data_IF_818724578360
#
_entry.id   IF_818724578360
#
_cell.length_a   1.000
_cell.length_b   1.000
_cell.length_c   1.000
_cell.angle_alpha   90.00
_cell.angle_beta   90.00
_cell.angle_gamma   90.00
#
_symmetry.space_group_name_H-M   'P 1'
#
loop_
_entity.id
_entity.type
_entity.pdbx_description
1 polymer ?
#
# COMPACT_ATOMS: atom_id res chain seq x y z
N UNK A 1 2.76 26.84 -35.75
CA UNK A 1 2.59 25.56 -36.44
C UNK A 1 3.06 24.57 -36.30
N UNK A 2 4.52 24.84 -36.99
CA UNK A 2 5.71 23.82 -36.79
C UNK A 2 6.46 23.40 -35.87
N UNK A 3 6.38 24.63 -34.70
CA UNK A 3 6.76 23.71 -33.32
C UNK A 3 5.89 23.66 -32.50
N UNK A 4 4.56 23.59 -32.93
CA UNK A 4 3.64 22.58 -32.02
C UNK A 4 3.50 21.31 -32.56
N UNK A 5 3.84 21.02 -33.83
CA UNK A 5 3.72 19.67 -34.24
C UNK A 5 5.64 18.84 -33.85
N UNK A 6 6.63 19.28 -33.83
CA UNK A 6 7.92 18.97 -33.17
C UNK A 6 7.16 18.56 -31.90
N UNK A 7 6.84 19.58 -31.06
CA UNK A 7 6.79 19.03 -29.41
C UNK A 7 6.01 17.96 -28.96
N UNK A 8 4.49 18.04 -30.28
CA UNK A 8 4.09 16.57 -30.06
C UNK A 8 4.86 15.27 -30.84
N UNK A 9 5.57 15.64 -31.83
CA UNK A 9 6.26 14.51 -32.32
C UNK A 9 7.81 13.78 -30.94
N UNK A 10 8.32 14.62 -30.58
CA UNK A 10 8.95 14.52 -29.24
C UNK A 10 8.34 14.04 -28.40
N UNK A 11 7.65 14.42 -27.97
CA UNK A 11 6.46 13.83 -26.63
C UNK A 11 6.40 12.39 -27.03
N UNK A 12 5.65 11.87 -28.06
CA UNK A 12 4.84 10.35 -28.58
C UNK A 12 6.23 9.58 -28.57
N UNK A 13 7.42 10.36 -29.57
CA UNK A 13 8.42 9.37 -29.60
C UNK A 13 9.39 8.59 -28.97
N UNK A 14 9.90 9.68 -27.64
CA UNK A 14 10.77 9.93 -26.84
C UNK A 14 10.07 9.50 -25.53
N UNK A 15 9.03 9.33 -25.66
CA UNK A 15 7.92 8.98 -23.92
C UNK A 15 8.46 10.11 -23.09
N UNK A 16 8.53 11.91 -23.08
CA UNK A 16 8.89 12.69 -22.41
C UNK A 16 7.82 13.20 -22.21
N UNK A 17 7.56 13.98 -20.77
CA UNK A 17 6.43 14.35 -20.04
C UNK A 17 6.58 16.20 -20.52
N UNK A 18 5.49 16.69 -21.02
CA UNK A 18 5.36 18.42 -20.63
C UNK A 18 4.58 19.25 -19.95
N UNK A 19 5.15 20.42 -19.42
CA UNK A 19 4.43 21.28 -19.09
C UNK A 19 4.46 22.50 -19.02
N UNK A 20 3.38 23.21 -19.59
CA UNK A 20 3.33 24.63 -19.92
C UNK A 20 2.92 25.28 -18.83
N UNK A 21 3.82 26.35 -18.17
CA UNK A 21 3.38 27.22 -16.71
C UNK A 21 2.96 28.34 -17.83
N UNK A 22 1.71 28.78 -17.24
CA UNK A 22 1.44 30.72 -17.56
C UNK A 22 1.41 31.37 -15.99
N UNK A 23 2.89 32.13 -16.11
CA UNK A 23 3.16 32.99 -14.87
C UNK A 23 1.73 33.75 -14.96
N UNK A 24 1.72 34.51 -13.87
CA UNK A 24 0.71 35.34 -13.15
C UNK A 24 1.52 36.84 -13.94
N UNK A 25 2.73 37.32 -14.56
CA UNK A 25 2.80 38.16 -15.71
C UNK A 25 2.84 37.94 -17.11
N UNK A 26 1.73 36.99 -17.30
CA UNK A 26 1.48 36.46 -18.57
C UNK A 26 2.98 35.82 -19.52
N UNK A 27 4.01 35.94 -18.77
CA UNK A 27 5.32 34.87 -19.27
C UNK A 27 5.03 33.23 -19.55
N UNK A 28 5.15 32.88 -20.40
CA UNK A 28 5.30 31.67 -20.65
C UNK A 28 6.36 30.87 -20.33
N UNK A 29 6.29 29.58 -19.22
CA UNK A 29 7.75 28.50 -19.72
C UNK A 29 7.36 27.18 -19.77
N UNK A 30 7.94 26.83 -20.50
CA UNK A 30 7.97 25.20 -20.70
C UNK A 30 8.98 24.94 -20.12
N UNK A 31 8.53 23.32 -19.59
CA UNK A 31 9.22 22.72 -19.03
C UNK A 31 8.95 21.32 -19.09
N UNK A 32 10.55 20.77 -19.94
CA UNK A 32 10.32 19.01 -20.24
C UNK A 32 11.29 17.85 -18.99
N UNK A 33 10.13 17.31 -18.80
CA UNK A 33 10.62 16.16 -17.85
C UNK A 33 10.91 14.86 -18.56
N UNK A 34 11.71 13.99 -17.96
CA UNK A 34 12.44 12.89 -18.78
C UNK A 34 11.71 11.77 -18.10
N UNK A 35 11.07 11.94 -17.01
CA UNK A 35 10.07 11.16 -16.13
C UNK A 35 8.99 12.10 -15.22
N UNK A 36 7.66 11.68 -14.94
CA UNK A 36 6.83 12.24 -14.42
C UNK A 36 6.75 11.88 -12.97
N UNK A 37 7.44 11.43 -12.40
CA UNK A 37 7.45 10.63 -11.08
C UNK A 37 8.38 11.46 -10.08
N UNK A 38 8.41 12.07 -9.39
CA UNK A 38 9.41 13.19 -8.34
C UNK A 38 9.87 12.14 -7.34
N UNK A 39 11.03 12.04 -7.61
CA UNK A 39 12.32 11.16 -6.72
C UNK A 39 12.22 11.51 -5.21
N UNK A 40 12.11 10.50 -4.61
CA UNK A 40 12.42 10.81 -3.23
C UNK A 40 13.06 9.91 -2.44
N UNK A 41 14.13 10.46 -1.50
CA UNK A 41 14.68 9.56 -0.71
C UNK A 41 14.08 9.73 0.61
N UNK A 42 14.56 8.34 1.53
CA UNK A 42 14.24 8.26 2.90
C UNK A 42 14.54 9.95 3.47
N UNK A 43 14.44 10.31 4.04
CA UNK A 43 14.83 11.36 5.32
C UNK A 43 15.55 11.05 6.51
N UNK A 44 16.87 11.76 6.62
CA UNK A 44 17.80 11.22 7.49
C UNK A 44 19.27 10.40 7.26
N UNK A 45 19.74 10.12 7.95
CA UNK A 45 21.15 9.12 7.85
C UNK A 45 20.50 7.53 8.27
N UNK A 46 19.54 7.33 9.23
CA UNK A 46 19.87 6.21 9.46
C UNK A 46 18.29 5.77 9.48
N UNK A 47 18.11 4.48 9.51
CA UNK A 47 16.78 3.47 10.09
C UNK A 47 16.36 3.43 11.03
N UNK A 48 14.78 3.76 11.46
CA UNK A 48 14.16 3.51 12.67
C UNK A 48 12.83 2.65 12.09
N UNK A 49 13.12 1.37 13.08
CA UNK A 49 12.18 0.35 12.81
C UNK A 49 11.03 1.24 13.42
N UNK A 50 10.90 1.56 14.49
CA UNK A 50 9.48 1.77 15.94
C UNK A 50 9.19 3.85 15.15
N UNK A 51 10.21 4.30 14.06
CA UNK A 51 9.50 5.67 13.76
C UNK A 51 8.69 5.34 12.41
N UNK A 52 7.93 6.77 11.77
CA UNK A 52 7.26 6.46 10.49
C UNK A 52 7.67 5.74 9.15
N UNK A 53 6.99 5.20 8.79
CA UNK A 53 6.81 3.85 7.73
C UNK A 53 7.29 4.61 6.38
N UNK A 54 8.67 4.89 5.92
CA UNK A 54 8.95 5.66 4.79
C UNK A 54 8.01 6.94 4.51
N UNK A 55 7.86 7.02 3.11
CA UNK A 55 7.15 8.29 3.16
C UNK A 55 5.46 8.04 3.10
N UNK A 56 5.00 6.92 3.54
CA UNK A 56 3.52 6.72 4.23
C UNK A 56 2.68 7.71 4.74
N UNK A 57 3.34 8.41 5.37
CA UNK A 57 2.96 9.57 6.40
C UNK A 57 2.04 10.21 5.28
N UNK A 58 2.47 10.27 3.94
CA UNK A 58 1.77 11.01 2.88
C UNK A 58 0.64 10.48 2.01
N UNK A 59 0.59 8.97 2.07
CA UNK A 59 -0.12 8.12 1.86
C UNK A 59 -1.59 8.65 2.02
N UNK A 60 -2.44 8.78 1.00
CA UNK A 60 -3.86 8.43 0.88
C UNK A 60 -4.30 6.85 0.92
N UNK A 61 -4.17 6.09 1.43
CA UNK A 61 -4.64 5.11 1.21
C UNK A 61 -5.97 4.85 0.33
N UNK A 62 -6.93 5.13 1.48
CA UNK A 62 -8.24 5.18 1.24
C UNK A 62 -9.37 6.08 0.32
N UNK A 63 -8.60 7.21 -0.89
CA UNK A 63 -8.45 7.94 -1.09
C UNK A 63 -8.73 7.34 -2.77
N UNK A 64 -7.99 6.21 -2.74
CA UNK A 64 -7.51 5.22 -3.98
C UNK A 64 -9.24 4.54 -4.70
N UNK A 65 -8.92 4.56 -5.75
CA UNK A 65 -10.04 4.16 -6.78
C UNK A 65 -10.60 2.64 -6.03
N UNK A 66 -9.50 1.49 -5.83
CA UNK A 66 -9.48 0.37 -5.53
C UNK A 66 -10.15 0.29 -4.42
N UNK A 67 -10.27 0.94 -3.05
CA UNK A 67 -10.65 1.21 -1.96
C UNK A 67 -12.05 1.16 -2.32
N UNK A 68 -13.38 0.51 -1.96
CA UNK A 68 -14.60 0.92 -2.48
C UNK A 68 -14.71 1.64 -1.15
N UNK A 69 -14.89 0.86 -0.05
CA UNK A 69 -14.87 1.59 1.12
C UNK A 69 -14.41 1.06 2.52
N UNK A 70 -14.50 1.79 3.45
CA UNK A 70 -13.35 1.73 4.62
C UNK A 70 -14.70 0.80 6.07
N UNK A 71 -14.40 -0.76 5.87
CA UNK A 71 -15.47 -1.53 6.45
C UNK A 71 -15.82 -1.32 7.95
N UNK A 72 -17.19 -1.14 8.23
CA UNK A 72 -17.48 -0.97 9.31
C UNK A 72 -17.09 -2.14 10.32
N UNK A 73 -17.34 -3.58 10.01
CA UNK A 73 -17.16 -4.55 10.92
C UNK A 73 -15.27 -4.07 11.37
N UNK A 74 -14.48 -4.12 10.89
CA UNK A 74 -12.96 -3.67 10.85
C UNK A 74 -12.83 -2.24 12.37
N UNK A 75 -13.44 -1.50 12.65
CA UNK A 75 -13.73 -0.51 13.23
C UNK A 75 -13.56 -0.87 14.81
N UNK A 76 -12.00 -0.11 15.35
CA UNK A 76 -12.28 -0.48 17.16
C UNK A 76 -12.99 -1.57 17.89
N UNK A 77 -13.66 -2.46 17.67
CA UNK A 77 -14.38 -2.84 19.16
C UNK A 77 -13.37 -3.33 20.03
N UNK A 78 -13.03 -2.32 20.88
CA UNK A 78 -13.07 -2.91 22.11
C UNK A 78 -14.07 -3.01 23.44
N UNK A 79 -13.74 -4.46 23.54
CA UNK A 79 -14.98 -4.95 25.14
C UNK A 79 -14.12 -4.39 25.65
N UNK A 80 -14.91 -3.29 26.23
CA UNK A 80 -14.39 -2.94 27.71
C UNK A 80 -15.11 -3.70 28.43
N UNK A 81 -14.10 -4.88 29.47
CA UNK A 81 -14.56 -5.67 30.50
C UNK A 81 -15.07 -5.01 31.90
N UNK A 82 -16.41 -4.57 31.80
CA UNK A 82 -17.02 -4.12 33.45
C UNK A 82 -18.47 -3.67 33.36
N UNK A 83 -19.13 -4.36 34.27
CA UNK A 83 -20.74 -4.20 34.45
C UNK A 83 -21.59 -5.25 34.00
N UNK A 84 -22.24 -6.13 34.68
CA UNK A 84 -23.50 -6.66 33.86
C UNK A 84 -24.38 -6.08 33.21
N UNK A 85 -24.59 -6.29 32.17
CA UNK A 85 -25.92 -5.76 31.40
C UNK A 85 -26.90 -7.16 30.63
N UNK A 86 -28.26 -7.57 30.71
CA UNK A 86 -29.18 -7.66 29.85
C UNK A 86 -29.16 -7.74 28.68
N UNK A 87 -29.06 -8.51 27.21
CA UNK A 87 -30.32 -9.05 26.33
C UNK A 87 -30.37 -8.00 24.98
N UNK A 88 -29.63 -8.95 23.98
CA UNK A 88 -30.08 -8.99 22.94
C UNK A 88 -31.19 -7.90 21.99
N UNK A 89 -30.99 -7.59 20.71
CA UNK A 89 -31.18 -8.46 19.57
C UNK A 89 -31.26 -7.40 18.73
N UNK A 90 -30.50 -7.83 17.18
CA UNK A 90 -30.24 -7.21 16.10
C UNK A 90 -29.96 -5.26 16.09
N UNK A 91 -28.68 -5.04 15.93
CA UNK A 91 -27.99 -3.86 15.71
C UNK A 91 -27.76 -3.66 14.16
N UNK A 92 -28.92 -3.25 13.66
CA UNK A 92 -28.16 -1.83 12.41
C UNK A 92 -27.66 -0.56 12.97
N UNK A 93 -26.68 -0.35 13.17
CA UNK A 93 -26.42 1.12 13.19
C UNK A 93 -26.43 1.52 12.08
N UNK A 94 -27.53 2.00 11.88
CA UNK A 94 -27.86 3.29 9.84
C UNK A 94 -26.58 4.68 11.12
N UNK A 95 -25.92 4.99 10.37
CA UNK A 95 -24.99 6.02 10.51
C UNK A 95 -25.77 7.35 9.57
N UNK A 96 -26.92 7.90 9.74
CA UNK A 96 -27.80 8.97 9.14
C UNK A 96 -26.94 10.36 9.28
N UNK A 97 -25.91 9.94 7.81
CA UNK A 97 -25.30 11.04 7.62
C UNK A 97 -26.25 11.99 6.67
N UNK A 98 -27.09 13.29 7.35
CA UNK A 98 -27.66 13.96 6.13
C UNK A 98 -26.94 15.13 5.96
N UNK A 99 -26.12 14.93 4.54
CA UNK A 99 -25.36 16.09 4.13
C UNK A 99 -26.54 16.79 3.47
N UNK A 100 -26.65 18.25 3.98
CA UNK A 100 -27.02 19.40 3.09
C UNK A 100 -26.43 19.95 2.36
N UNK A 101 -26.27 19.50 0.61
CA UNK A 101 -26.01 19.94 0.03
C UNK A 101 -26.80 20.85 -0.32
N UNK A 102 -25.92 22.45 -0.97
CA UNK A 102 -27.23 23.63 -1.17
C UNK A 102 -27.98 23.21 -2.54
N UNK A 103 -29.08 23.07 -2.47
CA UNK A 103 -30.35 22.09 -2.80
C UNK A 103 -30.21 21.02 -3.88
N UNK A 104 -30.68 20.02 -2.79
CA UNK A 104 -31.03 18.62 -3.51
C UNK A 104 -30.11 17.72 -3.68
N UNK A 105 -29.98 17.19 -2.48
CA UNK A 105 -30.69 15.42 -2.51
C UNK A 105 -30.31 14.84 -0.57
N UNK A 106 -31.56 14.09 -0.04
CA UNK A 106 -31.38 13.20 1.18
C UNK A 106 -31.09 11.82 0.39
N UNK A 107 -29.94 11.76 0.22
CA UNK A 107 -28.96 10.61 0.07
C UNK A 107 -28.70 9.68 1.62
N UNK A 108 -29.32 8.54 1.58
CA UNK A 108 -29.12 7.72 2.75
C UNK A 108 -28.16 6.70 2.39
N UNK A 109 -26.76 6.76 3.05
CA UNK A 109 -25.88 5.56 2.95
C UNK A 109 -26.00 5.15 4.44
N UNK A 110 -25.94 3.79 4.24
CA UNK A 110 -25.54 2.66 5.08
C UNK A 110 -24.48 1.86 5.50
N UNK A 111 -23.55 1.82 6.37
CA UNK A 111 -22.43 0.96 6.84
C UNK A 111 -23.10 -0.25 7.88
N UNK A 112 -22.96 -1.21 7.35
CA UNK A 112 -23.31 -2.56 8.95
C UNK A 112 -21.89 -2.60 9.60
N UNK A 113 -22.09 -2.43 10.86
CA UNK A 113 -20.75 -3.05 12.09
C UNK A 113 -21.19 -4.53 11.87
N UNK A 114 -22.07 -5.46 11.09
CA UNK A 114 -22.09 -6.63 11.37
C UNK A 114 -22.96 -7.20 12.75
N UNK A 115 -23.09 -8.73 12.97
CA UNK A 115 -23.15 -9.41 13.88
C UNK A 115 -22.61 -8.65 15.74
N UNK A 116 -22.89 -7.77 16.27
CA UNK A 116 -22.42 -7.28 17.58
C UNK A 116 -22.71 -8.41 18.86
N UNK A 117 -21.55 -8.74 19.63
CA UNK A 117 -22.20 -9.38 20.64
C UNK A 117 -22.60 -8.55 21.88
N UNK A 118 -23.17 -8.92 23.08
CA UNK A 118 -23.42 -7.93 24.55
C UNK A 118 -21.64 -7.77 24.69
N UNK A 119 -21.53 -6.49 24.25
CA UNK A 119 -20.44 -6.15 25.19
C UNK A 119 -20.52 -4.12 24.68
N UNK A 120 -19.37 -4.00 25.71
CA UNK A 120 -18.86 -2.26 24.67
C UNK A 120 -18.01 -2.42 23.78
N UNK A 121 -18.28 -1.32 22.28
CA UNK A 121 -17.73 -1.07 21.30
C UNK A 121 -17.36 0.04 21.51
N UNK A 122 -15.87 0.54 20.64
CA UNK A 122 -15.88 1.79 20.37
C UNK A 122 -15.76 2.43 18.78
N UNK A 123 -16.66 2.66 18.20
CA UNK A 123 -16.84 3.22 16.75
C UNK A 123 -16.29 4.31 16.86
N UNK A 124 -14.99 4.28 15.35
CA UNK A 124 -14.60 5.48 14.97
C UNK A 124 -14.81 5.61 13.38
N UNK A 125 -15.48 6.37 12.81
CA UNK A 125 -15.47 6.51 11.41
C UNK A 125 -15.19 7.96 10.94
N UNK A 126 -14.34 8.32 10.07
CA UNK A 126 -14.26 9.08 8.63
C UNK A 126 -15.38 9.32 8.55
N UNK A 127 -16.08 10.53 8.46
CA UNK A 127 -17.64 11.04 7.98
C UNK A 127 -17.53 11.28 6.18
N UNK A 128 -16.18 12.24 6.53
CA UNK A 128 -15.65 12.91 4.75
C UNK A 128 -15.70 11.55 3.82
N UNK A 129 -14.75 10.23 4.26
CA UNK A 129 -14.40 9.40 3.25
C UNK A 129 -15.56 8.16 3.56
N UNK A 130 -16.20 8.42 4.39
CA UNK A 130 -17.89 7.49 4.45
C UNK A 130 -18.71 8.47 3.12
N UNK A 131 -19.20 9.76 3.31
CA UNK A 131 -19.18 10.33 2.40
C UNK A 131 -19.10 9.97 0.97
N UNK A 132 -18.28 10.70 0.93
CA UNK A 132 -16.97 10.34 -0.43
C UNK A 132 -17.46 8.92 -1.26
N UNK A 133 -17.17 8.35 -0.36
CA UNK A 133 -17.63 6.58 -0.88
C UNK A 133 -18.65 6.22 -1.40
N UNK A 134 -19.89 7.27 -0.25
CA UNK A 134 -20.97 6.66 -0.94
C UNK A 134 -21.34 6.85 -1.90
N UNK A 135 -20.95 8.51 -1.77
CA UNK A 135 -21.77 9.54 -3.84
C UNK A 135 -20.59 8.28 -4.71
N UNK A 136 -19.49 8.01 -4.28
CA UNK A 136 -18.76 7.41 -5.79
C UNK A 136 -19.74 6.19 -6.00
N UNK A 137 -20.17 5.61 -4.90
CA UNK A 137 -20.94 4.06 -5.44
C UNK A 137 -22.57 4.32 -5.99
N UNK A 138 -22.48 5.96 -6.07
CA UNK A 138 -24.08 6.34 -6.99
C UNK A 138 -23.94 6.11 -8.49
N UNK A 139 -22.57 6.39 -8.53
CA UNK A 139 -22.10 6.63 -10.09
C UNK A 139 -21.77 5.87 -10.86
N UNK A 140 -22.94 5.12 -11.42
CA UNK A 140 -23.24 3.76 -12.26
C UNK A 140 -22.83 4.07 -13.44
N UNK A 141 -22.58 5.08 -14.09
CA UNK A 141 -22.44 5.08 -15.35
C UNK A 141 -20.97 4.56 -16.37
N UNK A 142 -20.88 3.73 -17.06
CA UNK A 142 -19.69 3.16 -18.12
C UNK A 142 -18.31 3.46 -18.19
N UNK A 143 -18.29 5.12 -17.88
CA UNK A 143 -16.74 5.93 -17.48
C UNK A 143 -16.78 6.23 -16.17
N UNK A 144 -16.09 5.71 -15.25
CA UNK A 144 -16.39 5.42 -13.62
C UNK A 144 -14.68 6.89 -14.03
N UNK A 145 -15.58 8.15 -13.46
CA UNK A 145 -14.31 9.48 -13.84
C UNK A 145 -13.72 9.53 -12.48
N UNK A 146 -13.40 7.82 -11.84
CA UNK A 146 -12.53 8.12 -10.29
C UNK A 146 -13.74 8.81 -9.40
N UNK A 147 -13.03 8.43 -8.12
CA UNK A 147 -13.49 8.91 -6.91
C UNK A 147 -14.35 10.06 -6.70
N UNK A 148 -15.46 10.60 -6.14
CA UNK A 148 -15.90 11.63 -5.24
C UNK A 148 -14.93 12.09 -4.17
N UNK A 149 -14.07 13.53 -4.63
CA UNK A 149 -13.13 13.55 -3.40
C UNK A 149 -14.36 14.94 -2.78
N UNK A 150 -13.92 14.71 -1.49
CA UNK A 150 -14.67 15.48 -0.60
C UNK A 150 -13.35 16.39 0.53
N UNK A 151 -13.69 17.78 0.72
CA UNK A 151 -12.61 18.18 1.75
C UNK A 151 -13.46 19.05 2.96
N UNK A 152 -12.52 19.49 3.89
CA UNK A 152 -12.94 19.35 4.84
C UNK A 152 -13.79 21.16 5.02
N UNK A 153 -15.18 21.15 5.37
CA UNK A 153 -16.01 22.37 4.85
C UNK A 153 -16.80 21.61 4.31
N UNK A 154 -16.78 20.48 2.90
CA UNK A 154 -18.25 19.84 2.42
C UNK A 154 -18.99 19.33 2.75
N UNK A 155 -19.08 18.82 4.12
CA UNK A 155 -20.11 18.26 4.92
C UNK A 155 -19.74 19.03 6.64
N UNK A 156 -20.87 18.81 6.87
CA UNK A 156 -21.25 19.01 8.29
C UNK A 156 -21.97 18.10 9.27
N UNK A 157 -21.35 17.82 10.18
CA UNK A 157 -22.46 16.89 11.24
C UNK A 157 -23.36 17.78 12.05
N UNK A 158 -24.61 17.23 11.87
CA UNK A 158 -25.88 17.92 11.99
C UNK A 158 -26.50 17.40 13.33
N UNK A 159 -26.89 16.28 13.07
CA UNK A 159 -27.06 15.16 14.23
C UNK A 159 -26.69 14.19 14.04
N UNK A 160 -26.62 13.60 15.63
CA UNK A 160 -26.31 11.88 15.52
C UNK A 160 -27.92 11.41 16.20
N UNK A 161 -28.13 10.39 15.53
CA UNK A 161 -29.14 9.66 15.80
C UNK A 161 -28.85 8.09 16.26
N UNK A 162 -29.34 7.51 17.36
CA UNK A 162 -29.55 6.10 17.65
C UNK A 162 -30.93 5.43 17.65
N UNK A 163 -31.27 4.32 17.46
CA UNK A 163 -31.87 3.74 16.79
C UNK A 163 -32.29 2.11 17.42
N UNK A 164 -33.05 2.28 18.33
CA UNK A 164 -33.28 0.06 18.75
C UNK A 164 -32.90 0.36 20.14
N UNK A 165 -32.72 -0.58 20.70
CA UNK A 165 -32.29 -0.83 22.17
C UNK A 165 -30.81 -1.18 22.30
N UNK A 166 -30.07 0.03 22.82
CA UNK A 166 -28.97 0.10 22.84
C UNK A 166 -28.39 1.37 24.09
N UNK A 167 -27.30 0.73 24.70
CA UNK A 167 -26.96 1.77 25.42
C UNK A 167 -25.49 2.42 25.00
N UNK A 168 -25.68 4.00 24.87
CA UNK A 168 -24.33 4.98 24.59
C UNK A 168 -23.79 5.75 25.95
N UNK A 169 -22.44 5.04 25.33
CA UNK A 169 -21.85 5.94 26.57
C UNK A 169 -21.61 7.48 26.04
N UNK A 170 -22.23 8.05 27.19
CA UNK A 170 -22.35 9.80 27.07
C UNK A 170 -20.92 10.09 26.30
N UNK A 171 -19.81 9.52 25.91
CA UNK A 171 -18.64 10.00 25.15
C UNK A 171 -18.69 10.35 23.68
N UNK A 172 -19.26 11.05 22.98
CA UNK A 172 -19.58 11.29 21.85
C UNK A 172 -18.05 12.32 20.86
N UNK A 173 -17.50 12.03 20.42
CA UNK A 173 -16.18 13.13 20.11
C UNK A 173 -15.95 13.63 18.79
N UNK A 174 -15.33 14.23 18.28
CA UNK A 174 -15.38 14.39 17.14
C UNK A 174 -13.81 15.32 17.18
N UNK A 175 -13.09 14.76 16.12
CA UNK A 175 -11.21 14.92 15.90
C UNK A 175 -11.42 15.22 14.51
N UNK A 176 -10.00 16.04 14.43
CA UNK A 176 -9.63 16.06 12.54
C UNK A 176 -8.91 14.81 12.23
N UNK A 177 -8.57 14.11 13.24
CA UNK A 177 -8.07 12.61 13.15
C UNK A 177 -8.37 11.60 14.15
N UNK A 178 -7.61 10.46 13.78
CA UNK A 178 -7.91 9.53 14.81
C UNK A 178 -6.86 7.92 14.52
N UNK A 179 -5.77 8.51 13.58
CA UNK A 179 -4.45 7.77 12.93
C UNK A 179 -4.29 6.31 13.85
N UNK A 180 -3.63 6.63 14.94
CA UNK A 180 -3.80 5.46 16.19
C UNK A 180 -4.81 4.75 15.95
N UNK A 181 -5.75 5.07 16.53
CA UNK A 181 -6.99 3.94 15.86
C UNK A 181 -7.43 3.61 15.09
N UNK A 182 -6.94 4.01 13.37
CA UNK A 182 -7.03 3.35 12.22
C UNK A 182 -5.69 2.28 12.06
N UNK A 183 -4.65 2.29 12.92
CA UNK A 183 -3.17 1.88 12.65
C UNK A 183 -3.37 0.26 13.70
N UNK A 184 -4.27 1.01 14.67
CA UNK A 184 -4.09 -0.45 14.94
C UNK A 184 -5.63 -1.29 14.92
N UNK A 185 -6.48 -0.54 14.13
CA UNK A 185 -7.64 -1.32 13.66
C UNK A 185 -7.25 -2.40 13.04
N UNK A 186 -6.08 -1.84 11.84
CA UNK A 186 -5.48 -2.81 11.14
C UNK A 186 -4.60 -3.94 11.44
N UNK A 187 -3.76 -3.66 12.53
CA UNK A 187 -3.29 -4.78 13.43
C UNK A 187 -3.88 -5.66 13.76
N UNK A 188 -5.09 -5.48 14.71
CA UNK A 188 -6.09 -6.54 14.60
C UNK A 188 -6.68 -7.27 13.62
N UNK A 189 -7.41 -6.74 12.52
CA UNK A 189 -7.74 -7.74 11.53
C UNK A 189 -6.70 -8.54 11.16
N UNK A 190 -4.91 -8.08 11.04
CA UNK A 190 -3.78 -8.83 11.01
C UNK A 190 -3.58 -10.05 11.78
N UNK A 191 -3.65 -9.86 13.12
CA UNK A 191 -3.74 -10.87 14.09
C UNK A 191 -4.95 -11.60 13.88
N UNK A 192 -6.30 -11.39 14.09
CA UNK A 192 -7.73 -12.03 14.01
C UNK A 192 -7.62 -12.78 12.07
N UNK A 193 -7.20 -12.22 11.29
CA UNK A 193 -7.85 -12.84 9.99
C UNK A 193 -6.06 -14.15 9.43
N UNK A 194 -5.01 -13.97 10.53
CA UNK A 194 -4.23 -14.88 10.59
C UNK A 194 -4.38 -16.69 9.93
N UNK A 195 -3.66 -17.10 9.47
CA UNK A 195 -4.25 -18.41 9.24
C UNK A 195 -2.88 -19.59 10.35
N UNK A 196 -3.10 -20.56 10.46
CA UNK A 196 -2.54 -21.39 11.03
C UNK A 196 -0.83 -21.44 10.93
N UNK A 197 -0.58 -21.41 9.62
CA UNK A 197 0.64 -21.07 8.98
C UNK A 197 1.35 -19.63 9.33
N UNK A 198 0.90 -19.20 9.34
CA UNK A 198 1.09 -17.71 9.69
C UNK A 198 1.00 -16.73 8.43
N UNK A 199 -0.01 -17.48 7.75
CA UNK A 199 0.13 -16.39 6.40
C UNK A 199 -1.59 -15.50 6.33
N UNK A 200 -1.73 -14.82 5.24
CA UNK A 200 -2.84 -14.20 5.04
C UNK A 200 -3.29 -14.63 3.65
N UNK A 201 -4.45 -15.35 3.45
CA UNK A 201 -4.91 -15.73 2.30
C UNK A 201 -5.98 -14.58 1.23
N UNK A 202 -5.15 -14.85 0.29
CA UNK A 202 -6.15 -14.05 -0.62
C UNK A 202 -7.05 -14.31 -1.26
N UNK A 203 -8.59 -14.16 -1.05
CA UNK A 203 -9.68 -14.37 -1.82
C UNK A 203 -10.08 -14.60 -2.96
N UNK A 204 -9.07 -14.32 -3.92
CA UNK A 204 -9.49 -13.95 -5.21
C UNK A 204 -8.53 -14.39 -6.33
N UNK A 205 -8.56 -15.06 -7.23
CA UNK A 205 -7.43 -15.03 -8.31
C UNK A 205 -6.92 -14.09 -8.47
N UNK A 206 -5.43 -14.14 -8.85
CA UNK A 206 -4.62 -13.54 -9.56
C UNK A 206 -3.86 -13.90 -11.00
N UNK A 207 -4.24 -13.01 -12.10
CA UNK A 207 -3.86 -13.34 -13.19
C UNK A 207 -2.85 -12.77 -13.60
N UNK A 208 -1.55 -12.93 -14.17
CA UNK A 208 -0.47 -11.73 -14.71
C UNK A 208 0.14 -12.60 -15.77
N UNK A 209 0.72 -11.38 -16.41
CA UNK A 209 1.16 -11.70 -18.06
C UNK A 209 0.22 -11.96 -19.12
N UNK A 210 -1.01 -11.40 -19.14
CA UNK A 210 -2.20 -12.23 -20.33
C UNK A 210 -2.35 -13.33 -20.06
N UNK A 211 -2.92 -13.82 -18.39
CA UNK A 211 -3.18 -15.42 -17.84
C UNK A 211 -1.89 -15.89 -18.20
N UNK A 212 -0.77 -15.73 -18.36
CA UNK A 212 0.35 -17.03 -18.26
C UNK A 212 1.01 -17.52 -17.15
N UNK A 213 0.48 -16.71 -16.29
CA UNK A 213 0.98 -16.93 -14.67
C UNK A 213 -0.44 -16.82 -13.91
N UNK A 214 -0.87 -17.67 -13.31
CA UNK A 214 -2.20 -17.49 -12.70
C UNK A 214 -2.61 -18.34 -11.16
N UNK A 215 -2.28 -17.33 -10.31
CA UNK A 215 -2.69 -17.76 -9.15
C UNK A 215 -4.36 -17.84 -8.68
N UNK A 216 -4.29 -19.07 -8.25
CA UNK A 216 -6.01 -19.55 -7.61
C UNK A 216 -6.47 -18.74 -5.94
N UNK A 217 -7.75 -18.93 -6.31
CA UNK A 217 -8.18 -17.46 -5.13
C UNK A 217 -7.49 -18.59 -3.57
N UNK A 218 -7.23 -17.71 -2.95
CA UNK A 218 -6.51 -18.65 -1.07
C UNK A 218 -5.15 -18.48 -1.26
N UNK A 219 -4.45 -18.03 -2.50
CA UNK A 219 -3.03 -17.45 -2.05
C UNK A 219 -2.20 -16.78 -1.13
N UNK A 220 -1.19 -17.22 -1.16
CA UNK A 220 -0.79 -16.90 0.29
C UNK A 220 0.26 -15.05 -0.12
N UNK A 221 0.21 -14.42 1.21
CA UNK A 221 1.24 -13.47 1.53
C UNK A 221 2.37 -13.70 2.34
N UNK A 222 2.50 -15.03 3.04
CA UNK A 222 3.60 -15.21 3.76
C UNK A 222 4.58 -15.68 3.68
N UNK A 223 5.78 -14.36 4.48
CA UNK A 223 6.73 -15.22 4.13
C UNK A 223 7.76 -16.32 4.73
N UNK A 224 8.87 -17.03 3.92
CA UNK A 224 9.58 -18.29 4.03
C UNK A 224 8.94 -19.57 3.86
N UNK A 225 7.59 -19.51 3.59
CA UNK A 225 7.12 -21.23 2.95
C UNK A 225 8.00 -21.17 1.66
N UNK A 226 7.75 -22.28 1.05
CA UNK A 226 8.02 -22.41 -0.55
C UNK A 226 6.61 -22.44 -1.25
N UNK A 227 6.68 -21.28 -2.31
CA UNK A 227 5.63 -21.08 -3.04
C UNK A 227 4.79 -22.03 -3.54
N UNK A 228 5.76 -23.32 -4.20
CA UNK A 228 5.16 -24.16 -4.45
C UNK A 228 4.37 -25.50 -3.21
N UNK A 229 4.45 -25.16 -2.34
CA UNK A 229 3.56 -25.71 -0.95
C UNK A 229 2.79 -24.43 -0.41
N UNK A 230 2.40 -23.30 -1.07
CA UNK A 230 1.23 -22.41 -0.60
C UNK A 230 2.21 -21.34 0.48
N UNK A 231 3.57 -21.09 0.18
CA UNK A 231 4.20 -19.93 1.05
C UNK A 231 4.46 -18.89 -0.27
N UNK A 232 5.47 -18.37 0.08
CA UNK A 232 5.94 -16.99 -0.48
C UNK A 232 7.52 -17.20 -1.44
N UNK A 233 8.16 -18.12 -0.36
CA UNK A 233 9.78 -18.07 -1.30
C UNK A 233 10.01 -19.18 -2.32
N UNK A 234 10.49 -18.58 -2.95
CA UNK A 234 11.04 -19.17 -4.38
C UNK A 234 12.76 -19.06 -4.51
N UNK A 235 12.86 -19.55 -5.46
CA UNK A 235 14.42 -19.82 -5.57
C UNK A 235 15.20 -19.55 -7.31
N UNK A 236 15.78 -17.77 -7.35
CA UNK A 236 16.76 -17.88 -8.45
C UNK A 236 17.48 -18.37 -8.35
N UNK A 237 18.18 -18.90 -9.60
CA UNK A 237 19.62 -19.45 -9.16
C UNK A 237 20.31 -19.82 -8.02
N UNK A 238 19.40 -20.58 -7.52
CA UNK A 238 19.40 -21.17 -6.10
C UNK A 238 19.50 -20.29 -4.98
N UNK A 239 19.31 -19.37 -5.32
CA UNK A 239 19.41 -18.09 -4.26
C UNK A 239 18.03 -17.77 -3.62
N UNK A 240 17.59 -17.66 -2.35
CA UNK A 240 16.08 -16.97 -1.83
C UNK A 240 15.46 -15.96 -2.43
N UNK A 241 14.27 -15.73 -2.59
CA UNK A 241 13.67 -14.59 -3.02
C UNK A 241 11.91 -14.42 -2.48
N UNK A 242 11.82 -14.22 -1.62
CA UNK A 242 10.14 -13.65 -1.08
C UNK A 242 9.53 -13.07 -1.95
N UNK A 243 8.38 -13.90 -2.89
CA UNK A 243 7.49 -13.36 -4.29
C UNK A 243 6.77 -12.52 -3.60
N UNK A 244 6.00 -11.57 -4.45
CA UNK A 244 4.79 -10.48 -4.31
C UNK A 244 4.13 -11.29 -4.31
N UNK A 245 4.14 -12.59 -5.99
CA UNK A 245 3.36 -13.15 -6.03
C UNK A 245 3.72 -14.32 -6.62
N UNK A 246 3.25 -15.41 -5.43
CA UNK A 246 3.97 -16.89 -5.29
C UNK A 246 3.63 -17.30 -6.68
N UNK A 247 4.14 -17.44 -8.14
CA UNK A 247 3.91 -17.99 -9.35
C UNK A 247 5.00 -19.04 -9.38
N UNK A 248 4.00 -19.82 -10.44
CA UNK A 248 5.39 -20.92 -10.84
C UNK A 248 4.93 -21.05 -12.42
N UNK A 249 6.14 -20.72 -13.41
CA UNK A 249 7.97 -20.04 -12.85
C UNK A 249 6.96 -18.89 -11.98
N UNK A 250 8.43 -18.46 -10.88
CA UNK A 250 8.86 -17.53 -10.26
C UNK A 250 8.35 -16.32 -11.39
N UNK A 251 7.87 -15.26 -10.82
CA UNK A 251 7.59 -14.04 -10.94
C UNK A 251 8.49 -12.98 -10.97
N UNK A 252 9.55 -13.26 -9.58
CA UNK A 252 10.42 -11.75 -9.27
C UNK A 252 10.09 -10.52 -8.59
N UNK A 253 9.36 -10.00 -8.53
CA UNK A 253 8.83 -8.86 -8.30
C UNK A 253 9.84 -8.42 -7.11
N UNK A 254 10.18 -6.98 -7.59
CA UNK A 254 11.58 -6.38 -7.32
C UNK A 254 10.84 -5.50 -5.72
N UNK A 255 9.80 -4.80 -6.11
CA UNK A 255 9.60 -3.65 -4.80
C UNK A 255 9.07 -4.44 -3.72
N UNK A 256 8.03 -5.57 -3.88
CA UNK A 256 7.76 -6.48 -2.91
C UNK A 256 8.68 -7.20 -2.21
N UNK A 257 9.92 -7.93 -3.13
CA UNK A 257 10.74 -8.73 -2.15
C UNK A 257 11.63 -7.54 -1.47
N UNK A 258 12.00 -6.22 -1.63
CA UNK A 258 12.66 -5.20 -0.88
C UNK A 258 11.60 -4.94 0.15
N UNK A 259 10.05 -4.99 -0.34
CA UNK A 259 9.84 -4.40 1.05
C UNK A 259 9.59 -5.84 1.93
N UNK A 260 9.54 -6.63 1.94
CA UNK A 260 9.62 -7.92 2.38
C UNK A 260 10.91 -8.07 3.58
N UNK A 261 12.13 -7.49 2.47
CA UNK A 261 13.35 -7.14 3.13
C UNK A 261 12.86 -6.59 4.97
N UNK A 262 12.47 -5.76 4.21
CA UNK A 262 12.32 -4.39 5.38
C UNK A 262 11.86 -4.46 6.90
N UNK A 263 10.44 -5.40 6.21
CA UNK A 263 9.04 -6.15 7.36
C UNK A 263 10.39 -7.52 8.33
N UNK A 264 11.40 -7.95 7.48
CA UNK A 264 12.38 -8.66 7.97
C UNK A 264 12.89 -8.16 9.01
N UNK A 265 13.70 -7.19 8.87
CA UNK A 265 14.36 -6.27 9.17
C UNK A 265 13.72 -5.88 10.56
N UNK A 266 12.43 -5.31 10.36
CA UNK A 266 12.00 -4.76 11.50
C UNK A 266 11.61 -5.69 12.58
N UNK A 267 10.74 -6.95 12.16
CA UNK A 267 10.63 -7.92 12.94
C UNK A 267 12.19 -8.62 13.63
N UNK A 268 13.60 -8.05 13.26
CA UNK A 268 14.54 -8.71 13.79
C UNK A 268 15.29 -7.45 14.78
N UNK A 269 13.92 -7.06 14.86
CA UNK A 269 14.35 -5.69 16.16
C UNK A 269 13.01 -5.53 17.02
N UNK A 270 12.32 -6.49 16.90
CA UNK A 270 11.41 -6.48 18.10
C UNK A 270 12.33 -7.53 19.32
N UNK A 271 11.88 -6.87 20.38
CA UNK A 271 12.09 -7.93 21.71
C UNK A 271 10.86 -8.39 22.44
N UNK A 272 11.01 -9.71 22.21
CA UNK A 272 10.26 -10.68 23.02
C UNK A 272 9.60 -9.94 24.80
N UNK A 273 8.45 -10.52 24.80
CA UNK A 273 8.44 -10.48 26.47
C UNK A 273 9.41 -11.80 26.97
N UNK A 274 9.57 -11.41 28.14
CA UNK A 274 10.67 -12.49 29.21
C UNK A 274 10.17 -13.91 29.26
N UNK A 275 8.41 -13.75 29.11
CA UNK A 275 8.16 -15.41 29.71
C UNK A 275 7.40 -15.43 28.12
N UNK A 276 7.41 -15.10 27.25
CA UNK A 276 7.19 -15.40 25.70
C UNK A 276 7.74 -16.97 25.47
N UNK A 277 6.80 -17.92 24.74
CA UNK A 277 7.45 -19.35 24.94
C UNK A 277 8.71 -19.29 23.53
N UNK A 278 9.34 -19.95 23.42
CA UNK A 278 10.67 -20.62 22.74
C UNK A 278 10.72 -20.04 21.33
N UNK A 279 9.18 -20.47 20.74
CA UNK A 279 9.73 -20.43 19.37
C UNK A 279 8.60 -19.02 18.89
N UNK A 280 8.37 -18.22 19.72
CA UNK A 280 8.58 -16.59 19.75
C UNK A 280 9.82 -15.63 20.23
N UNK A 281 10.39 -16.44 21.24
CA UNK A 281 11.98 -15.85 21.58
C UNK A 281 13.03 -16.35 19.92
N UNK A 282 12.81 -17.17 19.80
CA UNK A 282 13.60 -17.55 17.90
C UNK A 282 12.95 -16.58 16.84
N UNK A 283 11.99 -15.97 17.14
CA UNK A 283 11.47 -15.04 15.72
C UNK A 283 12.67 -14.10 15.31
N UNK A 284 12.52 -13.36 15.96
CA UNK A 284 13.80 -11.97 15.52
C UNK A 284 14.93 -12.58 14.96
N UNK A 285 15.60 -14.04 15.43
CA UNK A 285 17.00 -14.14 14.85
C UNK A 285 16.05 -14.87 13.46
N UNK A 286 15.38 -16.16 13.58
CA UNK A 286 14.92 -16.21 12.16
C UNK A 286 14.83 -15.39 10.95
N UNK A 287 14.10 -13.70 11.35
CA UNK A 287 13.73 -13.09 10.83
C UNK A 287 14.73 -12.03 10.34
N UNK A 288 16.44 -12.31 11.22
CA UNK A 288 17.41 -11.81 11.11
C UNK A 288 18.06 -12.58 10.06
N UNK A 289 17.59 -13.89 9.81
CA UNK A 289 18.78 -14.88 9.02
C UNK A 289 18.02 -14.88 7.57
N UNK A 290 16.66 -14.52 7.61
CA UNK A 290 16.19 -14.17 6.33
C UNK A 290 16.23 -13.20 5.58
N UNK A 291 16.42 -12.33 6.35
CA UNK A 291 16.61 -10.96 5.64
C UNK A 291 18.25 -10.62 5.51
N UNK A 292 19.35 -11.15 5.83
CA UNK A 292 20.91 -11.43 5.58
C UNK A 292 20.56 -12.37 3.80
N UNK A 293 19.75 -13.07 4.23
CA UNK A 293 20.13 -14.14 2.86
C UNK A 293 19.35 -13.58 1.61
N UNK A 294 18.17 -12.74 2.27
CA UNK A 294 17.81 -12.38 0.96
C UNK A 294 18.27 -10.57 0.04
N UNK A 295 19.38 -10.12 1.42
CA UNK A 295 19.90 -9.33 0.91
C UNK A 295 20.85 -9.66 0.01
N UNK A 296 21.60 -10.61 -0.05
CA UNK A 296 22.87 -11.38 -0.52
C UNK A 296 21.86 -11.74 -2.10
N UNK A 297 20.92 -12.00 -2.16
CA UNK A 297 19.81 -12.44 -3.33
C UNK A 297 20.17 -11.15 -3.80
N UNK A 298 19.51 -9.88 -3.13
CA UNK A 298 19.40 -9.12 -3.87
C UNK A 298 20.64 -8.17 -4.48
N UNK A 299 22.13 -7.92 -4.05
CA UNK A 299 22.78 -7.87 -4.55
C UNK A 299 23.63 -8.54 -5.28
N UNK A 300 22.93 -9.61 -5.05
CA UNK A 300 23.16 -10.51 -6.65
C UNK A 300 22.83 -10.00 -8.01
N UNK A 301 21.41 -9.74 -8.16
CA UNK A 301 20.39 -10.07 -8.80
C UNK A 301 19.71 -8.69 -9.38
N UNK A 302 20.15 -7.10 -8.30
CA UNK A 302 20.10 -5.85 -8.67
C UNK A 302 20.09 -5.85 -9.98
N UNK A 303 21.13 -6.51 -10.60
CA UNK A 303 22.11 -6.09 -11.76
C UNK A 303 20.81 -6.20 -12.67
N UNK A 304 20.39 -7.16 -12.44
CA UNK A 304 19.32 -7.87 -14.01
C UNK A 304 17.92 -7.05 -13.87
N UNK A 305 17.87 -5.93 -12.80
CA UNK A 305 16.86 -4.89 -13.06
C UNK A 305 17.06 -3.73 -13.52
N UNK A 306 18.58 -3.60 -14.07
CA UNK A 306 18.46 -2.58 -14.61
C UNK A 306 18.63 -2.46 -16.10
N UNK A 307 17.97 -1.62 -16.61
CA UNK A 307 18.03 -1.36 -18.47
C UNK A 307 18.90 -0.66 -18.70
N UNK A 308 19.92 0.09 -18.23
CA UNK A 308 20.23 1.11 -18.31
C UNK A 308 19.78 2.42 -18.80
N UNK A 309 18.73 2.74 -18.44
CA UNK A 309 18.13 3.86 -18.46
C UNK A 309 16.51 4.06 -18.05
N UNK A 310 16.65 2.85 -16.90
CA UNK A 310 15.43 2.53 -15.69
C UNK A 310 15.26 0.92 -14.99
N UNK A 311 14.48 0.82 -14.04
CA UNK A 311 14.56 -0.39 -13.73
C UNK A 311 13.50 -1.09 -14.51
N UNK A 312 13.39 -2.66 -14.20
CA UNK A 312 12.49 -3.87 -14.97
C UNK A 312 11.96 -3.87 -13.42
N UNK A 313 10.11 -3.87 -13.56
CA UNK A 313 8.93 -4.48 -12.57
C UNK A 313 9.77 -5.89 -12.07
N UNK A 314 9.77 -7.07 -12.85
CA UNK A 314 9.90 -8.25 -12.54
C UNK A 314 10.61 -9.09 -13.41
N UNK A 315 11.23 -10.10 -13.05
CA UNK A 315 11.75 -10.94 -14.14
C UNK A 315 11.03 -12.19 -14.84
N UNK A 316 9.52 -11.47 -15.08
CA UNK A 316 8.98 -12.82 -15.82
C UNK A 316 9.74 -12.88 -17.23
N UNK A 317 10.31 -12.11 -17.68
CA UNK A 317 10.62 -11.96 -19.04
C UNK A 317 12.13 -13.10 -19.48
N UNK A 318 12.76 -13.68 -18.21
CA UNK A 318 13.10 -14.82 -18.04
C UNK A 318 12.85 -15.64 -18.38
N UNK A 319 11.05 -16.04 -17.22
CA UNK A 319 10.83 -17.57 -17.03
C UNK A 319 9.75 -17.30 -18.57
N UNK A 320 9.30 -16.73 -18.82
CA UNK A 320 7.91 -16.64 -19.59
C UNK A 320 8.95 -16.37 -21.30
N UNK A 321 10.28 -16.02 -21.10
CA UNK A 321 10.56 -15.87 -22.48
C UNK A 321 10.10 -14.49 -23.24
N UNK A 322 9.33 -13.69 -22.57
CA UNK A 322 8.99 -12.45 -22.89
C UNK A 322 9.57 -11.21 -23.21
N UNK A 323 9.20 -10.27 -23.54
CA UNK A 323 9.21 -8.89 -23.46
C UNK A 323 9.46 -7.88 -21.74
N UNK A 324 10.67 -7.65 -21.30
CA UNK A 324 10.66 -7.06 -20.11
C UNK A 324 9.23 -6.06 -19.79
N UNK A 325 9.03 -6.38 -18.51
CA UNK A 325 8.26 -5.88 -18.08
C UNK A 325 8.46 -4.87 -17.51
N UNK A 326 8.76 -3.18 -17.72
CA UNK A 326 9.68 -2.54 -17.83
C UNK A 326 8.92 -1.73 -16.55
N UNK A 327 9.80 -1.48 -15.46
CA UNK A 327 8.69 -0.22 -14.37
C UNK A 327 8.82 0.66 -15.05
N UNK A 328 7.23 1.25 -14.71
CA UNK A 328 6.38 2.61 -14.71
C UNK A 328 7.42 3.34 -13.69
N UNK A 329 7.47 5.32 -14.01
CA UNK A 329 8.29 5.62 -13.53
C UNK A 329 8.05 6.02 -11.92
N UNK A 330 6.60 5.59 -11.86
CA UNK A 330 6.44 5.87 -10.22
C UNK A 330 6.58 4.32 -9.53
N UNK A 331 6.97 3.24 -10.11
CA UNK A 331 7.82 2.05 -9.40
C UNK A 331 9.05 2.50 -9.73
N UNK A 332 9.57 2.63 -10.83
CA UNK A 332 11.04 2.98 -10.38
C UNK A 332 11.42 3.86 -9.36
N UNK A 333 10.73 4.89 -8.96
CA UNK A 333 10.69 5.71 -7.86
C UNK A 333 10.69 5.09 -6.49
N UNK A 334 9.96 3.92 -6.44
CA UNK A 334 9.65 3.27 -5.36
C UNK A 334 10.84 2.27 -5.25
N UNK A 335 11.08 2.13 -6.62
CA UNK A 335 12.55 1.38 -6.36
C UNK A 335 13.82 1.97 -5.65
N UNK A 336 14.24 3.27 -5.81
CA UNK A 336 14.92 3.71 -5.75
C UNK A 336 15.14 4.30 -4.15
N UNK A 337 13.63 4.63 -4.16
CA UNK A 337 13.34 4.79 -2.59
C UNK A 337 13.76 3.51 -1.45
N UNK A 338 13.24 2.42 -1.80
CA UNK A 338 13.49 0.97 -1.01
C UNK A 338 15.00 0.86 -1.10
N UNK A 339 15.85 0.93 -2.10
CA UNK A 339 17.20 0.89 -2.09
C UNK A 339 17.95 1.74 -1.36
N UNK A 340 17.79 2.96 -1.24
CA UNK A 340 18.04 3.98 -0.44
C UNK A 340 17.76 3.76 1.13
N UNK A 341 16.84 2.96 1.09
CA UNK A 341 16.32 3.03 2.55
C UNK A 341 16.90 1.12 3.25
N UNK A 342 16.78 0.75 2.57
CA UNK A 342 18.29 -0.17 2.35
C UNK A 342 19.83 -0.45 2.66
N UNK A 343 19.94 0.76 2.06
CA UNK A 343 21.38 1.44 2.51
C UNK A 343 21.32 2.21 3.94
N UNK A 344 20.67 2.92 4.29
CA UNK A 344 20.40 3.81 5.69
C UNK A 344 20.52 2.39 6.89
N UNK A 345 20.04 0.99 6.05
CA UNK A 345 19.83 -0.11 7.51
C UNK A 345 21.30 -0.44 7.25
N UNK A 346 21.95 -0.75 6.10
CA UNK A 346 23.17 -1.59 5.67
C UNK A 346 24.55 -1.27 5.76
N UNK A 347 24.62 0.22 5.01
CA UNK A 347 25.42 0.74 4.54
C UNK A 347 25.94 0.21 3.29
N UNK A 348 25.27 -0.59 2.72
CA UNK A 348 25.40 -0.80 1.42
C UNK A 348 25.98 -0.23 -0.22
N UNK A 349 27.17 -0.29 -0.26
CA UNK A 349 27.72 0.31 -1.31
C UNK A 349 27.38 -0.15 -2.37
N UNK A 350 26.73 -1.27 -3.14
CA UNK A 350 26.47 -2.20 -4.25
C UNK A 350 24.94 -1.17 -4.38
N UNK A 351 24.54 -1.50 -3.56
CA UNK A 351 22.62 -0.77 -3.40
C UNK A 351 22.61 0.59 -3.79
N UNK A 352 23.62 1.37 -3.51
CA UNK A 352 23.85 2.97 -2.99
C UNK A 352 24.26 3.32 -4.48
N UNK A 353 25.27 2.43 -4.62
CA UNK A 353 25.61 3.10 -6.33
C UNK A 353 24.71 2.85 -7.69
N UNK A 354 23.63 2.05 -6.99
CA UNK A 354 23.15 1.51 -8.05
C UNK A 354 21.46 2.74 -7.62
N UNK A 355 21.35 2.67 -6.71
CA UNK A 355 20.06 3.69 -6.59
C UNK A 355 20.62 5.07 -7.23
N UNK A 356 21.76 5.30 -7.05
CA UNK A 356 21.78 7.15 -7.17
C UNK A 356 22.18 6.69 -9.08
N UNK A 357 22.76 6.01 -9.72
CA UNK A 357 22.19 5.42 -11.18
C UNK A 357 21.34 5.44 -11.20
N UNK A 358 20.50 4.86 -10.67
CA UNK A 358 18.53 5.47 -10.74
C UNK A 358 17.82 6.41 -10.72
N UNK A 359 18.72 7.49 -9.76
CA UNK A 359 18.05 8.54 -9.23
C UNK A 359 18.12 9.60 -11.10
N UNK A 360 19.55 8.84 -11.32
CA UNK A 360 20.58 9.55 -12.99
C UNK A 360 19.39 9.24 -14.15
N UNK A 361 18.61 8.39 -13.93
CA UNK A 361 17.49 8.01 -14.88
C UNK A 361 16.80 8.79 -15.13
N UNK A 362 16.19 8.70 -13.78
CA UNK A 362 14.82 9.79 -14.13
C UNK A 362 15.04 11.08 -14.84
N UNK A 363 16.61 11.99 -14.44
CA UNK A 363 16.84 13.22 -15.22
C UNK A 363 17.23 12.55 -16.83
N UNK A 364 17.35 11.52 -17.32
CA UNK A 364 17.23 11.65 -18.75
C UNK A 364 18.83 11.10 -18.90
N UNK A 365 19.72 10.42 -17.68
CA UNK A 365 21.05 10.17 -17.59
C UNK A 365 20.48 8.57 -18.44
N UNK A 366 21.72 8.03 -19.12
CA UNK A 366 21.53 6.35 -19.61
C UNK A 366 23.24 6.07 -19.23
N UNK A 367 23.46 4.61 -19.24
CA UNK A 367 24.78 4.17 -18.50
C UNK A 367 25.36 4.10 -20.44
N UNK A 368 26.78 4.19 -19.86
CA UNK A 368 27.43 4.38 -21.18
C UNK A 368 27.36 3.12 -22.26
N UNK A 369 27.28 3.80 -22.94
CA UNK A 369 27.47 2.45 -24.39
C UNK A 369 28.67 2.35 -24.50
N UNK A 370 29.10 1.47 -25.18
CA UNK A 370 30.80 0.56 -25.87
C UNK A 370 31.29 1.86 -27.04
#
# INVERSE_FOLDING_TARGET
MIEEDMSIYVYRYYLLEKVLFKNKDHSSRFEWFTSYSKIRVPDGNSYDPFGPFGHFATYSVETRDRVRCISAETVWITTLQSDEIMSMDFLTVVFLYVIFFQYICLDFFSFSLGKLNDSWYSVTRDALMDASRALSSLNTSKRKEGNVVLHPGDIRLVSLGFRGKLTVRQKVRQSSSANDKFFITAADWMVKNQNKEGGWSVPVERSIADRRLVLGAGWHSAMAQPASLGGVMNELFGHPWYEEYPTTPGSFVLNGFMYALIGLYDMSKVIPAVEAPDNIKTGPLRARALFEAGLDSLRLFIPLYDTGSGSIYDLRHIGLQTAPNLARWDYHAVHVYLLKWLVQITGDKILDETADRWIAYSYGKRAKHN
#
